data_IF_840220414963
#
_entry.id   IF_840220414963
#
_cell.length_a   1.000
_cell.length_b   1.000
_cell.length_c   1.000
_cell.angle_alpha   90.00
_cell.angle_beta   90.00
_cell.angle_gamma   90.00
#
_symmetry.space_group_name_H-M   'P 1'
#
loop_
_entity.id
_entity.type
_entity.pdbx_description
1 polymer ?
#
# COMPACT_ATOMS: atom_id res chain seq x y z
N UNK A 1 0.34 8.91 -19.23
CA UNK A 1 1.04 9.78 -18.15
C UNK A 1 1.61 9.07 -16.87
N UNK A 2 2.93 9.69 -16.92
CA UNK A 2 3.80 9.10 -15.63
C UNK A 2 3.01 8.67 -14.95
N UNK A 3 3.67 7.58 -13.64
CA UNK A 3 3.20 6.87 -12.45
C UNK A 3 4.02 7.31 -11.72
N UNK A 4 3.12 7.94 -10.85
CA UNK A 4 4.13 9.02 -9.45
C UNK A 4 3.86 7.94 -9.04
N UNK A 5 3.00 6.95 -8.47
CA UNK A 5 3.36 5.77 -7.43
C UNK A 5 4.60 4.76 -7.59
N UNK A 6 5.61 4.51 -6.75
CA UNK A 6 6.72 4.19 -6.68
C UNK A 6 6.22 2.73 -6.65
N UNK A 7 5.07 1.98 -6.00
CA UNK A 7 4.54 0.58 -5.82
C UNK A 7 4.01 0.46 -7.46
N UNK A 8 4.03 1.04 -8.40
CA UNK A 8 3.97 0.65 -9.90
C UNK A 8 5.13 1.25 -10.47
N UNK A 9 6.28 1.27 -9.93
CA UNK A 9 7.52 1.85 -10.87
C UNK A 9 8.51 0.44 -10.95
N UNK A 10 8.29 -0.82 -11.21
CA UNK A 10 8.68 -1.80 -10.77
C UNK A 10 9.94 -1.99 -12.04
N UNK A 11 9.37 -1.50 -13.24
CA UNK A 11 9.73 -1.19 -14.45
C UNK A 11 9.96 -0.11 -14.96
N UNK A 12 10.35 0.84 -14.26
CA UNK A 12 10.70 2.33 -14.12
C UNK A 12 12.14 2.34 -13.77
N UNK A 13 12.96 1.50 -14.54
CA UNK A 13 14.63 1.30 -14.78
C UNK A 13 15.31 0.29 -13.33
N UNK A 14 16.60 0.20 -13.86
CA UNK A 14 17.41 -1.22 -13.02
C UNK A 14 17.82 -0.48 -11.51
N UNK A 15 17.76 -0.81 -10.87
CA UNK A 15 18.50 -0.24 -9.75
C UNK A 15 20.08 -0.22 -9.39
N UNK A 16 20.63 0.76 -9.02
CA UNK A 16 21.49 0.77 -9.34
C UNK A 16 22.97 -0.43 -8.17
N UNK A 17 23.90 -0.44 -8.31
CA UNK A 17 24.38 -1.63 -7.53
C UNK A 17 24.51 -0.60 -5.88
N UNK A 18 24.88 0.80 -5.90
CA UNK A 18 24.57 1.16 -4.39
C UNK A 18 23.76 1.25 -3.81
N UNK A 19 22.49 1.32 -4.37
CA UNK A 19 20.97 0.67 -3.31
C UNK A 19 20.79 -0.46 -3.55
N UNK A 20 21.01 -1.50 -4.05
CA UNK A 20 21.11 -2.67 -3.92
C UNK A 20 21.95 -3.14 -3.02
N UNK A 21 23.05 -2.47 -2.19
CA UNK A 21 23.77 -3.00 -1.39
C UNK A 21 23.29 -2.29 -0.06
N UNK A 22 22.19 -1.52 -0.38
CA UNK A 22 21.28 -0.44 0.70
C UNK A 22 20.13 -1.74 1.10
N UNK A 23 19.63 -2.32 0.02
CA UNK A 23 18.39 -3.00 0.34
C UNK A 23 18.74 -5.06 0.99
N UNK A 24 20.44 -5.05 1.10
CA UNK A 24 20.92 -5.92 1.98
C UNK A 24 20.84 -5.71 3.45
N UNK A 25 21.57 -4.30 3.41
CA UNK A 25 21.35 -3.97 4.93
C UNK A 25 19.73 -3.46 5.75
N UNK A 26 18.61 -3.41 4.41
CA UNK A 26 17.46 -3.28 4.87
C UNK A 26 16.91 -4.71 5.31
N UNK A 27 17.07 -5.73 5.05
CA UNK A 27 17.07 -7.24 4.90
C UNK A 27 17.05 -7.79 6.34
N UNK A 28 18.60 -7.42 6.36
CA UNK A 28 18.84 -8.02 7.77
C UNK A 28 18.79 -6.98 9.44
N UNK A 29 18.01 -6.13 8.74
CA UNK A 29 17.66 -5.03 9.70
C UNK A 29 16.44 -5.98 10.73
N UNK A 30 16.52 -5.14 11.73
CA UNK A 30 15.22 -5.41 12.94
C UNK A 30 14.38 -4.34 12.37
N UNK A 31 13.36 -4.57 13.05
CA UNK A 31 12.14 -3.52 12.50
C UNK A 31 12.58 -2.20 13.60
N UNK A 32 13.30 -1.98 14.64
CA UNK A 32 13.89 -0.93 15.34
C UNK A 32 14.74 -0.12 14.52
N UNK A 33 15.56 -1.53 14.27
CA UNK A 33 17.02 -0.66 13.26
C UNK A 33 16.48 0.09 12.00
N UNK A 34 15.17 -0.37 11.37
CA UNK A 34 14.97 -0.01 10.19
C UNK A 34 14.29 1.71 10.08
N UNK A 35 13.65 1.58 11.62
CA UNK A 35 13.47 2.64 12.18
C UNK A 35 14.01 4.02 12.56
N UNK A 36 15.68 3.79 12.83
CA UNK A 36 16.31 4.45 12.98
C UNK A 36 17.38 4.89 11.49
N UNK A 37 17.46 3.58 10.66
CA UNK A 37 18.27 3.82 9.45
C UNK A 37 18.02 5.26 8.31
N UNK A 38 19.15 6.07 8.22
CA UNK A 38 19.26 7.48 7.62
C UNK A 38 19.88 6.98 6.14
N UNK A 39 19.53 6.09 5.17
CA UNK A 39 19.70 5.50 4.39
C UNK A 39 19.65 6.69 2.62
N UNK A 40 20.73 7.19 1.98
CA UNK A 40 20.53 8.35 1.33
C UNK A 40 20.29 7.10 -0.17
N UNK A 41 19.32 7.21 -0.73
CA UNK A 41 19.28 6.68 -2.05
C UNK A 41 19.49 7.38 -3.25
N UNK A 42 20.15 6.53 -3.95
CA UNK A 42 20.56 7.68 -5.63
C UNK A 42 19.14 7.54 -6.23
N UNK A 43 17.87 6.24 -6.32
CA UNK A 43 16.68 6.48 -6.90
C UNK A 43 15.77 6.77 -5.68
N UNK A 44 14.69 8.45 -5.98
CA UNK A 44 14.74 8.34 -4.32
C UNK A 44 13.26 7.89 -4.15
N UNK A 45 12.64 6.71 -5.02
CA UNK A 45 11.13 5.65 -5.30
C UNK A 45 11.81 4.90 -4.07
N UNK A 46 12.57 4.56 -3.72
CA UNK A 46 13.00 3.60 -2.80
C UNK A 46 13.12 4.39 -1.08
N UNK A 47 13.28 5.39 -1.04
CA UNK A 47 12.82 6.36 0.33
C UNK A 47 11.53 6.11 0.74
N UNK A 48 10.36 6.51 -0.76
CA UNK A 48 9.04 5.93 0.03
C UNK A 48 8.75 4.62 0.05
N UNK A 49 9.43 3.69 -0.58
CA UNK A 49 9.06 2.38 -0.52
C UNK A 49 9.59 2.03 0.53
N UNK A 50 10.65 1.99 1.26
CA UNK A 50 11.13 1.55 2.46
C UNK A 50 10.04 2.05 3.88
N UNK A 51 9.57 3.50 3.88
CA UNK A 51 8.70 4.43 4.18
C UNK A 51 7.61 3.35 4.54
N UNK A 52 6.98 2.58 3.10
CA UNK A 52 5.55 1.96 3.63
C UNK A 52 5.99 0.93 3.47
N UNK A 53 7.16 0.07 3.15
CA UNK A 53 7.39 -0.93 3.45
C UNK A 53 7.67 -1.29 5.34
N UNK A 54 8.22 0.02 5.89
CA UNK A 54 7.98 -0.06 7.76
C UNK A 54 6.21 0.14 8.00
N UNK A 55 5.57 1.24 7.70
CA UNK A 55 4.08 1.06 7.91
C UNK A 55 3.55 0.25 7.51
N UNK A 56 3.39 -0.40 6.65
CA UNK A 56 2.60 -1.76 6.24
C UNK A 56 2.83 -3.23 7.40
N UNK A 57 4.17 -3.52 7.72
CA UNK A 57 5.02 -4.45 8.51
C UNK A 57 4.68 -4.47 9.93
N UNK A 58 5.44 -3.08 10.00
CA UNK A 58 5.95 -2.47 11.51
C UNK A 58 5.14 -1.40 12.32
N UNK A 59 4.06 -1.22 11.79
CA UNK A 59 3.02 0.57 12.21
C UNK A 59 3.62 0.58 13.46
N UNK A 60 4.19 -0.15 14.62
CA UNK A 60 4.13 0.44 15.99
C UNK A 60 5.55 0.76 16.20
N UNK A 61 6.29 0.73 14.75
CA UNK A 61 7.64 1.38 14.70
C UNK A 61 7.88 3.01 14.14
N UNK A 62 6.71 3.68 14.09
CA UNK A 62 6.44 4.70 13.33
C UNK A 62 6.49 5.84 14.09
N UNK A 63 7.02 7.01 14.50
CA UNK A 63 6.53 8.30 14.97
C UNK A 63 5.34 8.43 14.92
N UNK A 64 4.49 9.65 15.73
CA UNK A 64 3.65 10.07 15.24
C UNK A 64 2.83 10.91 14.11
N UNK A 65 4.34 11.71 13.87
CA UNK A 65 3.94 12.38 12.31
C UNK A 65 4.13 11.00 11.26
N UNK A 66 5.11 10.03 11.30
CA UNK A 66 5.16 9.50 10.18
C UNK A 66 3.33 8.31 9.91
N UNK A 67 2.83 7.98 11.31
CA UNK A 67 2.23 7.70 11.27
C UNK A 67 0.60 8.54 10.95
N UNK A 68 1.27 9.54 10.74
CA UNK A 68 -0.04 10.43 10.71
C UNK A 68 0.14 10.96 9.22
N UNK A 69 1.20 10.72 8.51
CA UNK A 69 1.39 10.75 7.09
C UNK A 69 1.11 9.42 6.51
N UNK A 70 1.44 8.42 7.26
CA UNK A 70 0.68 7.21 6.58
C UNK A 70 -0.78 6.84 6.48
N UNK A 71 -1.52 7.57 7.33
CA UNK A 71 -3.02 7.54 7.77
C UNK A 71 -3.40 8.16 6.59
N UNK A 72 -3.10 8.81 6.33
CA UNK A 72 -3.60 10.26 5.31
C UNK A 72 -3.19 9.47 3.85
N UNK A 73 -1.91 8.69 3.70
CA UNK A 73 -1.92 7.90 2.44
C UNK A 73 -2.99 7.08 2.55
N UNK A 74 -3.01 6.26 3.51
CA UNK A 74 -4.20 5.03 3.05
C UNK A 74 -5.52 5.50 2.54
N UNK A 75 -6.41 6.93 3.36
CA UNK A 75 -7.23 7.47 3.32
C UNK A 75 -7.22 7.78 1.52
N UNK A 76 -6.33 8.71 1.09
CA UNK A 76 -6.13 9.00 -0.17
C UNK A 76 -6.51 7.96 -1.24
N UNK A 77 -5.44 6.96 -1.00
CA UNK A 77 -5.57 6.07 -1.18
C UNK A 77 -6.92 5.01 -1.62
N UNK A 78 -7.35 4.72 -0.66
CA UNK A 78 -8.80 4.20 -0.64
C UNK A 78 -9.93 4.86 -1.20
N UNK A 79 -10.04 6.16 -0.76
CA UNK A 79 -11.00 6.62 -0.87
C UNK A 79 -11.03 7.10 -2.08
N UNK A 80 -9.80 8.10 -2.76
CA UNK A 80 -9.65 9.13 -3.29
C UNK A 80 -9.16 8.70 -4.85
N UNK A 81 -8.78 7.67 -5.13
CA UNK A 81 -8.33 6.84 -6.37
C UNK A 81 -7.03 7.64 -6.57
N UNK A 82 -5.91 7.94 -5.40
CA UNK A 82 -4.66 8.84 -5.67
C UNK A 82 -4.14 7.84 -6.65
N UNK A 83 -4.49 6.32 -6.36
CA UNK A 83 -3.31 5.58 -7.28
C UNK A 83 -3.74 4.85 -8.66
N UNK A 84 -3.35 4.75 -9.78
CA UNK A 84 -3.65 4.26 -10.87
C UNK A 84 -2.98 2.76 -11.13
N UNK A 85 -3.13 1.80 -11.44
CA UNK A 85 -4.21 1.28 -11.29
C UNK A 85 -5.00 0.86 -9.95
N UNK A 86 -6.14 1.80 -9.32
CA UNK A 86 -6.89 1.34 -8.03
C UNK A 86 -8.35 1.81 -8.59
N UNK A 87 -9.03 1.10 -7.59
CA UNK A 87 -10.91 1.54 -7.27
C UNK A 87 -10.37 2.54 -6.06
N UNK A 88 -11.56 3.49 -6.53
CA UNK A 88 -12.38 4.28 -5.59
C UNK A 88 -12.75 3.20 -4.46
N UNK A 89 -12.83 3.67 -2.80
CA UNK A 89 -14.24 3.27 -2.00
C UNK A 89 -15.52 3.15 -2.73
N UNK A 90 -15.86 4.43 -3.39
CA UNK A 90 -17.40 4.63 -3.98
C UNK A 90 -17.54 3.20 -5.38
N UNK A 91 -16.61 3.31 -5.90
CA UNK A 91 -16.48 2.01 -6.88
C UNK A 91 -16.62 0.87 -6.21
N UNK A 92 -15.87 0.35 -5.18
CA UNK A 92 -15.53 -1.06 -5.16
C UNK A 92 -16.94 -1.11 -4.03
N UNK A 93 -17.48 -0.18 -3.29
CA UNK A 93 -19.13 -0.51 -3.35
C UNK A 93 -19.77 -0.56 -4.36
N UNK A 94 -20.26 0.24 -5.45
CA UNK A 94 -20.98 -0.36 -5.97
C UNK A 94 -20.67 -1.60 -7.30
N UNK A 95 -19.37 -1.97 -7.26
CA UNK A 95 -18.91 -3.00 -7.86
C UNK A 95 -19.15 -4.07 -6.64
N UNK A 96 -19.34 -4.39 -5.51
CA UNK A 96 -19.98 -5.24 -4.38
C UNK A 96 -21.93 -5.39 -4.23
N UNK A 97 -22.28 -4.25 -4.84
CA UNK A 97 -23.67 -4.59 -5.03
C UNK A 97 -23.82 -4.88 -6.44
N UNK A 98 -23.42 -4.49 -7.19
CA UNK A 98 -23.82 -5.46 -8.85
C UNK A 98 -23.38 -6.72 -8.61
N UNK A 99 -22.35 -6.93 -8.44
CA UNK A 99 -21.80 -8.98 -7.52
C UNK A 99 -22.98 -9.77 -7.03
N UNK A 100 -23.29 -8.75 -6.34
CA UNK A 100 -24.49 -9.22 -5.07
C UNK A 100 -25.28 -9.59 -5.78
N UNK A 101 -26.16 -8.90 -6.93
CA UNK A 101 -27.15 -8.64 -7.87
C UNK A 101 -27.02 -10.13 -9.08
N UNK A 102 -25.92 -9.86 -9.33
CA UNK A 102 -25.48 -10.99 -10.23
C UNK A 102 -25.20 -12.46 -9.84
N UNK A 103 -24.93 -12.72 -8.85
CA UNK A 103 -24.99 -13.80 -8.02
C UNK A 103 -25.67 -14.24 -7.15
N UNK A 104 -27.22 -14.07 -7.30
CA UNK A 104 -28.32 -14.08 -6.09
C UNK A 104 -28.65 -15.26 -6.09
N UNK A 105 -28.34 -16.41 -6.74
CA UNK A 105 -28.39 -17.69 -6.64
C UNK A 105 -27.23 -18.24 -6.50
N UNK A 106 -26.03 -17.80 -6.07
CA UNK A 106 -24.76 -18.20 -5.38
C UNK A 106 -24.47 -17.92 -4.37
N UNK A 107 -24.56 -19.32 -3.41
CA UNK A 107 -24.42 -18.79 -1.78
C UNK A 107 -23.03 -18.91 -1.89
N UNK A 108 -22.30 -19.26 -2.37
CA UNK A 108 -20.73 -19.41 -1.64
C UNK A 108 -19.99 -17.87 -2.43
N UNK A 109 -20.32 -17.41 -3.44
CA UNK A 109 -20.56 -16.12 -4.18
C UNK A 109 -21.02 -14.45 -3.00
N UNK A 110 -21.97 -15.03 -2.85
CA UNK A 110 -22.46 -13.86 -1.46
C UNK A 110 -22.11 -13.51 0.10
N UNK A 111 -21.97 -15.08 0.25
CA UNK A 111 -20.75 -15.36 1.06
C UNK A 111 -19.32 -14.41 1.33
N UNK A 112 -18.60 -14.38 -0.04
CA UNK A 112 -17.50 -13.68 -0.13
C UNK A 112 -17.94 -12.42 0.13
N UNK A 113 -18.64 -11.82 -0.87
CA UNK A 113 -19.48 -10.28 -0.99
C UNK A 113 -19.98 -10.06 0.24
N UNK A 114 -20.35 -10.65 1.19
CA UNK A 114 -20.62 -9.91 2.13
C UNK A 114 -19.45 -9.87 3.47
N UNK A 115 -18.41 -10.46 2.64
CA UNK A 115 -16.90 -10.90 4.18
C UNK A 115 -16.35 -9.53 3.55
N UNK A 116 -16.29 -9.45 2.35
CA UNK A 116 -15.69 -8.02 1.28
C UNK A 116 -16.40 -6.48 1.97
N UNK A 117 -17.32 -6.90 2.00
CA UNK A 117 -18.84 -5.49 2.71
C UNK A 117 -18.37 -5.30 4.05
N UNK A 118 -17.95 -6.27 4.89
CA UNK A 118 -17.97 -6.13 6.32
C UNK A 118 -16.41 -5.16 6.47
N UNK A 119 -15.55 -6.10 6.06
CA UNK A 119 -14.43 -5.57 5.84
C UNK A 119 -14.04 -4.26 5.58
N UNK A 120 -15.04 -3.72 4.60
CA UNK A 120 -14.80 -2.27 4.10
C UNK A 120 -15.53 -1.41 4.74
N UNK A 121 -16.68 -1.73 5.97
CA UNK A 121 -16.80 -1.25 6.92
C UNK A 121 -16.04 -0.83 8.19
N UNK A 122 -14.88 -1.84 8.22
CA UNK A 122 -14.36 -2.13 9.64
C UNK A 122 -12.85 -1.56 9.43
N UNK A 123 -12.65 -0.98 8.03
CA UNK A 123 -11.82 0.13 7.85
C UNK A 123 -11.70 1.43 8.34
#
# INVERSE_FOLDING_TARGET
GETTNPDYQLYDGFTSHADKAKFAMIRDATPEQLASMQLDFDDKKFATLLFRYRARNWPHTLSQDELATWRQYCQNKLMHGEDSPSISGQDFMITLENLAHENDDNEKNLHILKALYNYAQSM
#
